data_IF_692578751225
#
_entry.id   IF_692578751225
#
_cell.length_a   1.000
_cell.length_b   1.000
_cell.length_c   1.000
_cell.angle_alpha   90.00
_cell.angle_beta   90.00
_cell.angle_gamma   90.00
#
_symmetry.space_group_name_H-M   'P 1'
#
loop_
_entity.id
_entity.type
_entity.pdbx_description
1 polymer ?
#
# COMPACT_ATOMS: atom_id res chain seq x y z
N UNK A 1 -37.09 -15.34 8.88
CA UNK A 1 -35.86 -14.88 9.10
C UNK A 1 -35.27 -15.08 7.54
N UNK A 2 -35.65 -13.77 6.90
CA UNK A 2 -36.18 -13.72 5.25
C UNK A 2 -33.97 -13.38 5.13
N UNK A 3 -34.04 -14.33 3.54
CA UNK A 3 -32.56 -13.98 3.37
C UNK A 3 -32.01 -12.76 2.42
N UNK A 4 -32.95 -11.71 3.00
CA UNK A 4 -32.28 -10.40 2.64
C UNK A 4 -31.56 -10.05 3.62
N UNK A 5 -32.22 -9.95 4.72
CA UNK A 5 -30.91 -9.54 6.02
C UNK A 5 -29.94 -9.80 6.25
N UNK A 6 -29.60 -11.26 5.33
CA UNK A 6 -28.25 -11.70 5.38
C UNK A 6 -27.20 -11.05 4.65
N UNK A 7 -27.94 -10.64 3.24
CA UNK A 7 -26.41 -10.25 2.49
C UNK A 7 -26.35 -8.83 2.72
N UNK A 8 -27.21 -8.19 3.90
CA UNK A 8 -27.03 -6.37 4.20
C UNK A 8 -26.05 -6.30 4.95
N UNK A 9 -25.59 -7.69 5.79
CA UNK A 9 -24.50 -7.57 7.17
C UNK A 9 -23.20 -7.86 6.54
N UNK A 10 -22.85 -8.51 5.26
CA UNK A 10 -21.74 -8.62 4.60
C UNK A 10 -20.95 -7.29 3.70
N UNK A 11 -21.47 -5.80 3.97
CA UNK A 11 -20.73 -4.71 3.27
C UNK A 11 -20.59 -3.37 4.12
N UNK A 12 -20.40 -3.79 5.60
CA UNK A 12 -20.07 -2.72 6.55
C UNK A 12 -19.02 -2.86 6.53
N UNK A 13 -18.28 -1.76 5.93
CA UNK A 13 -16.58 -0.91 6.24
C UNK A 13 -16.64 -0.79 7.39
N UNK A 14 -15.22 -1.05 8.28
CA UNK A 14 -15.05 -0.08 9.94
C UNK A 14 -15.54 1.22 9.69
N UNK A 15 -14.77 1.92 8.66
CA UNK A 15 -15.37 2.99 8.55
C UNK A 15 -16.73 3.60 8.99
N UNK A 16 -17.76 2.69 8.44
CA UNK A 16 -19.13 3.05 8.68
C UNK A 16 -19.56 2.92 9.84
N UNK A 17 -18.84 2.09 10.74
CA UNK A 17 -19.50 2.09 12.51
C UNK A 17 -18.87 3.67 12.79
N UNK A 18 -18.16 4.55 12.38
CA UNK A 18 -17.65 5.82 12.91
C UNK A 18 -18.42 7.05 12.93
N UNK A 19 -19.27 7.47 14.11
CA UNK A 19 -19.59 9.08 13.77
C UNK A 19 -18.54 9.81 13.57
N UNK A 20 -17.37 9.91 12.85
CA UNK A 20 -16.57 10.48 12.68
C UNK A 20 -16.78 11.92 12.12
N UNK A 21 -16.94 13.11 12.55
CA UNK A 21 -17.56 14.00 11.93
C UNK A 21 -17.11 14.31 10.45
N UNK A 22 -18.31 14.08 9.37
CA UNK A 22 -17.50 14.06 8.39
C UNK A 22 -17.14 15.47 7.80
N UNK A 23 -16.56 16.53 8.51
CA UNK A 23 -16.19 17.87 8.20
C UNK A 23 -14.98 17.59 7.66
N UNK A 24 -15.02 18.55 6.49
CA UNK A 24 -13.15 19.24 6.14
C UNK A 24 -12.40 19.23 7.41
N UNK A 25 -11.02 18.79 7.60
CA UNK A 25 -10.43 19.21 8.52
C UNK A 25 -10.18 20.72 8.18
N UNK A 26 -9.66 22.36 8.83
CA UNK A 26 -9.26 22.96 8.37
C UNK A 26 -7.45 22.46 7.81
N UNK A 27 -7.03 23.36 6.80
CA UNK A 27 -5.34 23.22 6.69
C UNK A 27 -4.64 23.24 8.05
N UNK A 28 -3.64 22.86 8.56
CA UNK A 28 -2.60 22.71 10.24
C UNK A 28 -2.65 24.03 9.40
N UNK A 29 -2.16 24.78 10.57
CA UNK A 29 -2.52 25.95 11.03
C UNK A 29 -0.47 25.87 11.11
N UNK A 30 0.25 27.02 10.78
CA UNK A 30 1.40 27.43 11.20
C UNK A 30 2.47 26.11 10.17
N UNK A 31 1.87 25.93 9.33
CA UNK A 31 2.85 25.29 7.95
C UNK A 31 2.57 25.60 6.65
N UNK A 32 1.90 27.00 6.24
CA UNK A 32 1.44 27.76 5.24
C UNK A 32 2.63 28.01 4.43
N UNK A 33 3.70 28.54 5.57
CA UNK A 33 4.89 29.12 4.82
C UNK A 33 6.02 27.72 4.37
N UNK A 34 5.57 26.47 5.09
CA UNK A 34 6.97 25.52 5.39
C UNK A 34 7.57 24.78 3.74
N UNK A 35 8.47 24.79 3.68
CA UNK A 35 8.74 24.49 2.21
C UNK A 35 8.83 22.55 2.44
N UNK A 36 8.38 22.81 1.43
CA UNK A 36 8.20 21.57 0.53
C UNK A 36 9.36 20.40 0.88
N UNK A 37 9.65 19.37 1.76
CA UNK A 37 10.60 18.57 1.84
C UNK A 37 10.56 17.48 1.31
N UNK A 38 11.31 16.46 0.49
CA UNK A 38 11.34 15.47 0.09
C UNK A 38 11.07 14.17 1.37
N UNK A 39 10.85 13.06 0.96
CA UNK A 39 10.51 11.88 2.22
C UNK A 39 12.09 11.68 2.99
N UNK A 40 12.63 11.48 2.34
CA UNK A 40 14.20 11.39 2.89
C UNK A 40 14.56 12.27 4.45
N UNK A 41 14.17 13.90 3.07
CA UNK A 41 14.43 14.63 4.80
C UNK A 41 13.24 14.67 5.26
N UNK A 42 12.24 14.40 5.42
CA UNK A 42 11.07 14.20 6.47
C UNK A 42 11.24 13.52 7.76
N UNK A 43 11.92 12.24 7.22
CA UNK A 43 12.33 11.08 8.12
C UNK A 43 13.26 11.10 8.88
N UNK A 44 14.22 12.28 8.49
CA UNK A 44 15.40 12.56 9.18
C UNK A 44 15.11 12.75 10.89
N UNK A 45 14.10 13.36 11.35
CA UNK A 45 13.83 13.91 12.91
C UNK A 45 13.27 12.52 13.29
N UNK A 46 12.81 11.47 12.52
CA UNK A 46 12.02 10.04 13.26
C UNK A 46 13.33 9.20 13.58
N UNK A 47 14.80 9.54 13.45
CA UNK A 47 15.54 8.44 13.34
C UNK A 47 16.12 8.24 14.64
N UNK A 48 15.97 9.41 15.56
CA UNK A 48 16.32 9.24 17.02
C UNK A 48 15.12 8.62 17.48
N UNK A 49 14.38 8.51 17.18
CA UNK A 49 12.83 7.48 17.97
C UNK A 49 12.88 6.46 17.75
N UNK A 50 13.33 5.71 16.40
CA UNK A 50 13.48 4.46 15.78
C UNK A 50 14.61 2.98 16.86
N UNK A 51 15.13 3.61 17.29
CA UNK A 51 15.87 2.75 18.13
C UNK A 51 15.53 2.40 19.94
N UNK A 52 14.02 3.28 19.87
CA UNK A 52 13.49 3.19 20.94
C UNK A 52 12.85 2.39 20.59
N UNK A 53 11.90 2.19 19.38
CA UNK A 53 10.56 1.34 18.79
C UNK A 53 11.69 -0.06 18.57
N UNK A 54 12.84 -0.24 18.52
CA UNK A 54 13.53 -1.66 18.55
C UNK A 54 13.02 -2.16 20.34
N UNK A 55 11.66 -2.71 19.95
CA UNK A 55 11.74 -3.00 21.18
C UNK A 55 12.00 -4.90 20.50
N UNK A 56 12.29 -5.85 21.27
CA UNK A 56 13.11 -7.18 21.13
C UNK A 56 11.87 -7.83 20.46
N UNK A 57 10.88 -7.92 20.15
CA UNK A 57 9.59 -8.72 19.29
C UNK A 57 9.28 -8.80 18.05
N UNK A 58 9.42 -10.04 17.68
CA UNK A 58 9.13 -10.61 15.86
C UNK A 58 8.14 -10.27 15.71
N UNK A 59 7.62 -9.11 15.46
CA UNK A 59 6.54 -8.37 14.76
C UNK A 59 6.90 -9.18 13.33
N UNK A 60 5.46 -9.26 12.73
CA UNK A 60 5.02 -9.43 11.43
C UNK A 60 3.81 -8.27 10.99
N UNK A 61 4.54 -7.81 9.35
CA UNK A 61 3.83 -6.77 9.04
C UNK A 61 2.60 -7.82 8.32
N UNK A 62 1.77 -7.41 8.26
CA UNK A 62 0.36 -7.89 7.09
C UNK A 62 -0.02 -7.14 6.53
N UNK A 63 -0.02 -7.05 5.34
CA UNK A 63 -0.72 -6.11 3.62
C UNK A 63 -1.90 -5.89 4.15
N UNK A 64 -1.98 -4.51 3.29
CA UNK A 64 -3.55 -4.05 3.38
C UNK A 64 -4.31 -5.42 2.60
N UNK A 65 -5.79 -5.52 3.24
CA UNK A 65 -6.88 -6.76 2.53
C UNK A 65 -5.91 -8.46 2.29
N UNK A 66 -4.52 -8.51 3.06
CA UNK A 66 -4.46 -9.96 3.34
C UNK A 66 -6.19 -11.01 3.80
N UNK A 67 -6.17 -11.83 3.25
CA UNK A 67 -7.54 -12.46 3.68
C UNK A 67 -7.20 -13.51 4.57
N UNK A 68 -7.57 -13.88 5.64
CA UNK A 68 -8.16 -15.05 6.84
C UNK A 68 -8.89 -15.80 6.69
N UNK A 69 -8.57 -17.34 6.91
CA UNK A 69 -10.22 -18.33 7.08
C UNK A 69 -9.78 -18.47 8.59
N UNK A 70 -10.79 -17.85 9.63
CA UNK A 70 -10.89 -18.57 10.68
C UNK A 70 -10.73 -20.07 10.97
N UNK A 71 -9.70 -20.91 12.05
CA UNK A 71 -9.66 -22.29 11.91
C UNK A 71 -10.47 -22.84 13.10
N UNK A 72 -10.11 -22.03 14.17
CA UNK A 72 -10.76 -22.26 15.50
C UNK A 72 -11.14 -20.83 16.40
N UNK A 73 -11.65 -20.90 17.61
CA UNK A 73 -11.43 -20.00 18.38
C UNK A 73 -11.83 -20.94 19.87
N UNK A 74 -11.23 -20.06 21.02
CA UNK A 74 -10.99 -20.92 22.19
C UNK A 74 -11.35 -19.89 23.51
N UNK A 75 -12.06 -19.79 24.22
CA UNK A 75 -12.72 -18.58 25.46
C UNK A 75 -11.65 -19.90 26.36
N UNK A 76 -10.78 -18.43 26.87
CA UNK A 76 -9.57 -19.30 28.24
C UNK A 76 -10.06 -18.49 29.04
N UNK A 77 -11.42 -17.70 29.49
CA UNK A 77 -12.09 -17.17 30.72
C UNK A 77 -11.53 -15.80 30.85
N UNK A 78 -12.04 -15.08 31.54
CA UNK A 78 -11.62 -13.63 32.03
C UNK A 78 -11.53 -12.53 30.75
N UNK A 79 -12.35 -13.17 29.71
CA UNK A 79 -12.44 -11.97 28.34
C UNK A 79 -11.57 -12.48 27.17
N UNK A 80 -10.28 -13.34 27.93
CA UNK A 80 -9.46 -13.72 26.57
C UNK A 80 -9.48 -15.12 25.80
N UNK A 81 -9.95 -13.99 24.65
CA UNK A 81 -10.27 -15.26 23.36
C UNK A 81 -8.89 -15.34 22.45
N UNK A 82 -8.44 -16.92 22.60
CA UNK A 82 -7.49 -17.27 21.55
C UNK A 82 -8.23 -17.55 19.67
N UNK A 83 -8.00 -17.16 18.91
CA UNK A 83 -8.15 -16.90 17.85
C UNK A 83 -7.51 -17.89 16.44
N UNK A 84 -7.37 -18.75 16.00
CA UNK A 84 -6.63 -19.29 15.19
C UNK A 84 -6.82 -19.16 14.28
N UNK A 85 -6.38 -18.48 13.14
CA UNK A 85 -6.48 -17.99 11.70
C UNK A 85 -5.38 -18.43 10.75
N UNK A 86 -5.70 -19.19 9.30
CA UNK A 86 -4.81 -19.07 8.45
C UNK A 86 -5.12 -18.33 6.92
N UNK A 87 -4.14 -18.03 6.40
CA UNK A 87 -4.14 -17.30 5.63
C UNK A 87 -4.92 -17.94 4.32
N UNK A 88 -5.37 -17.29 3.34
CA UNK A 88 -5.94 -17.57 2.08
C UNK A 88 -5.77 -17.01 1.10
N UNK A 89 -5.84 -17.15 -0.02
CA UNK A 89 -6.08 -16.20 -1.71
C UNK A 89 -6.87 -15.74 -1.63
N UNK A 90 -7.09 -14.20 -2.02
CA UNK A 90 -7.98 -13.41 -2.01
C UNK A 90 -8.91 -13.87 -2.90
N UNK A 91 -10.14 -13.70 -2.35
CA UNK A 91 -10.98 -14.26 -3.58
C UNK A 91 -11.10 -13.04 -5.50
N UNK A 92 -10.41 -11.99 -5.12
CA UNK A 92 -9.96 -11.03 -6.31
C UNK A 92 -8.53 -10.45 -6.21
N UNK A 93 -8.00 -10.56 -7.22
CA UNK A 93 -6.31 -9.97 -7.27
C UNK A 93 -6.61 -8.75 -6.79
N UNK A 94 -5.50 -8.56 -5.75
CA UNK A 94 -5.84 -7.15 -4.43
C UNK A 94 -4.84 -6.19 -5.88
N UNK A 95 -4.67 -6.20 -6.72
CA UNK A 95 -4.03 -5.56 -7.94
C UNK A 95 -4.09 -5.88 -9.18
N UNK A 96 -4.51 -5.53 -10.54
CA UNK A 96 -4.46 -5.91 -11.58
C UNK A 96 -3.44 -5.14 -12.04
N UNK A 97 -1.95 -5.27 -13.27
CA UNK A 97 -1.29 -4.39 -13.32
C UNK A 97 -1.92 -3.19 -14.30
N UNK A 98 -2.07 -2.22 -13.99
CA UNK A 98 -2.18 -0.88 -14.70
C UNK A 98 -1.94 -1.14 -16.16
N UNK A 99 -3.00 -1.34 -17.10
CA UNK A 99 -2.36 -1.41 -18.72
C UNK A 99 -2.19 -0.12 -18.86
N UNK A 100 -0.59 -0.45 -18.91
CA UNK A 100 0.04 0.77 -20.27
C UNK A 100 -0.54 1.12 -20.97
N UNK A 101 -1.27 2.26 -21.25
CA UNK A 101 -1.80 2.76 -22.20
C UNK A 101 -0.44 3.47 -22.81
N UNK A 102 -0.17 2.75 -24.51
CA UNK A 102 0.64 3.27 -24.89
C UNK A 102 0.70 4.93 -24.80
N UNK A 103 2.30 5.28 -24.57
CA UNK A 103 2.87 6.44 -23.78
C UNK A 103 2.23 7.01 -25.57
N UNK A 104 1.72 8.21 -25.74
CA UNK A 104 2.17 8.88 -26.87
C UNK A 104 3.62 9.38 -26.64
N UNK A 105 4.45 9.05 -27.36
CA UNK A 105 5.57 10.12 -27.25
C UNK A 105 5.47 11.13 -27.81
N UNK A 106 5.67 12.32 -27.15
CA UNK A 106 5.97 13.50 -27.33
C UNK A 106 7.56 13.73 -27.05
N UNK A 107 7.66 13.47 -28.46
CA UNK A 107 9.49 13.93 -28.91
C UNK A 107 10.39 13.80 -27.86
N UNK A 108 11.42 12.96 -27.22
CA UNK A 108 12.88 12.68 -27.36
C UNK A 108 13.26 11.89 -27.39
N UNK A 109 13.42 10.86 -28.86
CA UNK A 109 13.63 10.00 -28.83
C UNK A 109 14.71 9.43 -30.37
N UNK A 110 14.96 11.20 -30.70
CA UNK A 110 15.71 11.18 -31.71
C UNK A 110 17.30 10.66 -31.37
N UNK A 111 17.50 11.03 -29.84
CA UNK A 111 18.89 10.95 -29.24
C UNK A 111 19.31 9.58 -28.89
N UNK A 112 18.12 8.26 -29.12
CA UNK A 112 18.54 7.40 -29.08
C UNK A 112 18.91 6.46 -29.97
N UNK A 113 17.98 6.84 -31.22
CA UNK A 113 18.08 6.31 -32.14
C UNK A 113 19.42 6.86 -33.09
N UNK A 114 20.05 7.76 -32.59
CA UNK A 114 21.22 8.34 -33.39
C UNK A 114 22.20 7.62 -32.07
N UNK A 115 22.68 6.91 -30.97
CA UNK A 115 23.34 6.11 -30.49
C UNK A 115 23.63 4.66 -30.68
N UNK A 116 21.88 4.50 -31.14
CA UNK A 116 21.84 2.76 -32.07
C UNK A 116 22.92 2.61 -33.03
N UNK A 117 22.46 3.62 -34.32
CA UNK A 117 23.36 3.58 -35.46
C UNK A 117 24.74 3.67 -35.11
N UNK A 118 25.21 4.47 -34.57
CA UNK A 118 26.52 4.87 -34.26
C UNK A 118 27.27 3.07 -33.88
N UNK A 119 26.49 2.79 -32.78
CA UNK A 119 26.73 1.41 -32.76
C UNK A 119 26.96 0.42 -33.56
N UNK A 120 25.80 0.22 -34.35
CA UNK A 120 25.92 -0.49 -35.64
C UNK A 120 26.64 -0.30 -36.67
N UNK A 121 26.97 0.88 -36.85
CA UNK A 121 27.83 0.81 -38.19
C UNK A 121 29.51 0.98 -36.81
N UNK A 122 29.82 0.45 -36.09
CA UNK A 122 31.30 0.29 -34.98
C UNK A 122 30.81 -1.48 -34.79
N UNK A 123 30.05 -1.82 -34.76
CA UNK A 123 30.01 -3.46 -34.88
C UNK A 123 29.86 -4.18 -36.12
N UNK A 124 30.01 -3.75 -37.19
CA UNK A 124 30.42 -3.77 -38.83
C UNK A 124 31.88 -3.55 -39.12
N UNK A 125 32.70 -2.98 -38.40
CA UNK A 125 33.70 -3.68 -38.70
C UNK A 125 35.33 -3.92 -38.12
N UNK A 126 34.55 -5.39 -37.40
CA UNK A 126 35.61 -6.18 -37.51
C UNK A 126 35.34 -7.76 -37.98
N UNK A 127 35.94 -7.63 -39.13
CA UNK A 127 36.54 -8.40 -40.28
C UNK A 127 37.56 -8.37 -41.48
#
# INVERSE_FOLDING_TARGET
MDADDVYKSMSLRVSDFSSLPKRMLAPIEGYENAPLVSIEDAVKPLVKIVPKVERNEDEILLLPATQFKVKSCLDSGNGLHIIQVKEIDPTYPLLEPVPVSPKKSSEHDLSSLKLKLLLSDLANHEY
#
